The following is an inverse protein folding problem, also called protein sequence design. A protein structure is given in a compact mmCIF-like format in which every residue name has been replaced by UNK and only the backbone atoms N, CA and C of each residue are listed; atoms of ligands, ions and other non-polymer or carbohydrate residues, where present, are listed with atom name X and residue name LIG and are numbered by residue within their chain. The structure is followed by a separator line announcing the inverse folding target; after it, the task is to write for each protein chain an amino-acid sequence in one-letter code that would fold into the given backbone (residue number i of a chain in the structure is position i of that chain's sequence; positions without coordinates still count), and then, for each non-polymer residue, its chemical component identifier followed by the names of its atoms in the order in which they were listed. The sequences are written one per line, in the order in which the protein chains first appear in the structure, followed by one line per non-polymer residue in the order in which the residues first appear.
data_IF_380262919532
#
_entry.id   IF_380262919532
#
_cell.length_a   1.000
_cell.length_b   1.000
_cell.length_c   1.000
_cell.angle_alpha   90.00
_cell.angle_beta   90.00
_cell.angle_gamma   90.00
#
_symmetry.space_group_name_H-M   'P 1'
#
loop_
_entity.id
_entity.type
_entity.pdbx_description
1 polymer ?
#
# COMPACT_ATOMS: atom_id res chain seq x y z
N UNK A 1 -46.54 18.98 9.24
CA UNK A 1 -46.01 18.21 7.48
C UNK A 1 -45.52 19.50 7.06
N UNK A 2 -44.15 19.13 6.05
CA UNK A 2 -43.45 19.92 5.49
C UNK A 2 -44.40 20.32 3.67
N UNK A 3 -44.54 21.24 3.29
CA UNK A 3 -45.12 21.96 2.10
C UNK A 3 -43.99 22.46 1.87
N UNK A 4 -43.55 22.01 0.42
CA UNK A 4 -42.60 23.14 -0.37
C UNK A 4 -43.57 23.89 -1.27
N UNK A 5 -43.97 24.76 -0.90
CA UNK A 5 -44.51 25.83 -1.96
C UNK A 5 -43.49 26.67 -3.04
N UNK A 6 -44.18 26.15 -4.00
CA UNK A 6 -43.04 26.82 -4.85
C UNK A 6 -41.78 26.11 -5.92
N UNK A 7 -41.97 24.75 -5.74
CA UNK A 7 -40.91 23.67 -6.10
C UNK A 7 -41.11 23.64 -7.58
N UNK A 8 -40.88 23.97 -8.69
CA UNK A 8 -40.64 23.61 -10.48
C UNK A 8 -39.92 22.44 -10.43
N UNK A 9 -40.64 21.10 -10.36
CA UNK A 9 -39.67 20.01 -10.42
C UNK A 9 -39.59 19.91 -11.89
N UNK A 10 -38.58 19.32 -12.86
CA UNK A 10 -38.31 19.11 -14.02
C UNK A 10 -38.04 17.65 -14.13
N UNK A 11 -38.63 17.76 -15.19
CA UNK A 11 -38.13 16.13 -15.86
C UNK A 11 -36.63 16.06 -15.79
N UNK A 12 -36.07 14.88 -15.07
CA UNK A 12 -34.49 14.54 -15.15
C UNK A 12 -33.86 15.31 -13.85
N UNK A 13 -34.77 16.33 -12.84
CA UNK A 13 -34.31 16.46 -11.30
C UNK A 13 -34.13 15.09 -10.65
N UNK A 14 -32.28 15.32 -9.90
CA UNK A 14 -31.86 14.62 -9.33
C UNK A 14 -32.21 12.96 -10.21
N UNK A 15 -32.13 12.95 -11.85
CA UNK A 15 -31.77 11.78 -12.19
C UNK A 15 -30.68 11.59 -12.54
N UNK A 16 -29.58 10.72 -11.66
CA UNK A 16 -28.07 10.43 -13.08
C UNK A 16 -28.13 9.50 -13.75
N UNK A 17 -27.19 9.97 -14.63
CA UNK A 17 -27.30 9.48 -15.79
C UNK A 17 -26.52 8.67 -16.12
N UNK A 18 -26.73 7.13 -16.99
CA UNK A 18 -25.73 6.31 -17.19
C UNK A 18 -24.13 6.65 -17.32
N UNK A 19 -23.46 6.12 -17.08
CA UNK A 19 -21.62 6.43 -16.78
C UNK A 19 -21.62 8.23 -16.61
N UNK A 20 -22.19 8.64 -16.00
CA UNK A 20 -22.11 10.37 -15.42
C UNK A 20 -20.99 10.17 -14.75
N UNK A 21 -20.52 9.15 -13.66
CA UNK A 21 -19.40 9.22 -12.93
C UNK A 21 -18.15 8.82 -13.86
N UNK A 22 -18.38 7.63 -14.58
CA UNK A 22 -17.31 6.90 -15.26
C UNK A 22 -17.89 6.38 -16.92
N UNK A 23 -17.24 6.90 -18.05
CA UNK A 23 -17.82 6.25 -19.39
C UNK A 23 -17.24 4.48 -19.52
N UNK A 24 -17.72 4.23 -20.51
CA UNK A 24 -17.73 2.58 -20.86
C UNK A 24 -16.20 2.95 -21.33
N UNK A 25 -14.94 1.93 -21.35
CA UNK A 25 -13.64 2.00 -21.71
C UNK A 25 -13.02 3.35 -21.44
N UNK A 26 -13.02 4.33 -20.37
CA UNK A 26 -12.80 4.78 -19.85
C UNK A 26 -11.73 4.68 -18.69
N UNK A 27 -10.27 5.07 -18.90
CA UNK A 27 -9.00 4.32 -18.21
C UNK A 27 -9.37 5.04 -16.62
N UNK A 28 -9.61 3.98 -15.36
CA UNK A 28 -9.54 4.39 -14.65
C UNK A 28 -8.73 4.52 -13.52
N UNK A 29 -7.59 3.93 -13.58
CA UNK A 29 -6.22 3.76 -13.12
C UNK A 29 -5.13 4.42 -14.30
N UNK A 30 -3.70 4.23 -14.07
CA UNK A 30 -2.59 4.47 -14.65
C UNK A 30 -2.21 3.23 -13.98
N UNK A 31 -1.08 3.05 -15.19
CA UNK A 31 0.64 1.62 -14.43
C UNK A 31 0.85 2.30 -13.84
N UNK A 32 0.95 1.71 -13.26
CA UNK A 32 2.11 1.71 -11.57
C UNK A 32 1.43 2.37 -10.38
N UNK A 33 0.16 3.24 -10.50
CA UNK A 33 -0.70 3.64 -9.83
C UNK A 33 -0.44 2.49 -8.54
N UNK A 34 -0.15 2.87 -7.08
CA UNK A 34 -0.41 2.07 -6.01
C UNK A 34 -1.99 2.20 -5.84
N UNK A 35 -2.25 1.09 -5.47
CA UNK A 35 -3.20 0.38 -4.68
C UNK A 35 -3.71 0.44 -3.39
N UNK A 36 -4.65 1.53 -2.93
CA UNK A 36 -4.64 1.51 -1.76
C UNK A 36 -6.22 1.69 -1.52
N UNK A 37 -6.84 1.58 -0.26
CA UNK A 37 -8.26 1.59 0.20
C UNK A 37 -9.19 2.18 -1.20
N UNK A 38 -8.94 2.90 -1.39
CA UNK A 38 -9.87 3.62 -2.44
C UNK A 38 -9.93 3.04 -3.80
N UNK A 39 -8.78 3.09 -4.33
CA UNK A 39 -8.66 2.04 -5.39
C UNK A 39 -9.44 0.91 -5.33
N UNK A 40 -8.81 0.02 -4.43
CA UNK A 40 -9.70 -1.56 -4.09
C UNK A 40 -11.55 -1.46 -4.32
N UNK A 41 -11.95 -0.25 -3.55
CA UNK A 41 -13.32 0.25 -3.82
C UNK A 41 -13.83 -0.17 -5.17
N UNK A 42 -12.97 0.94 -5.89
CA UNK A 42 -12.96 1.10 -7.01
C UNK A 42 -13.07 -0.40 -7.89
N UNK A 43 -12.38 -0.86 -7.65
CA UNK A 43 -11.87 -1.95 -8.76
C UNK A 43 -13.54 -2.88 -8.51
N UNK A 44 -13.69 -2.74 -7.07
CA UNK A 44 -14.76 -3.96 -6.81
C UNK A 44 -15.87 -3.38 -7.16
N UNK A 45 -16.35 -2.13 -6.98
CA UNK A 45 -17.78 -1.32 -7.34
C UNK A 45 -17.99 -2.09 -9.22
N UNK A 46 -16.26 -1.57 -9.92
CA UNK A 46 -16.34 -2.23 -10.93
C UNK A 46 -16.83 -3.49 -11.63
N UNK A 47 -16.56 -4.43 -10.51
CA UNK A 47 -16.90 -5.66 -10.67
C UNK A 47 -15.56 -6.58 -10.81
N UNK A 48 -14.36 -6.19 -10.94
CA UNK A 48 -12.70 -6.59 -10.66
C UNK A 48 -12.69 -7.78 -9.17
N UNK A 49 -12.79 -8.88 -9.69
CA UNK A 49 -12.29 -9.52 -8.43
C UNK A 49 -10.89 -9.53 -8.46
N UNK A 50 -9.92 -9.52 -9.39
CA UNK A 50 -8.67 -9.89 -9.47
C UNK A 50 -8.34 -8.67 -10.18
N UNK A 51 -6.73 -8.00 -9.97
CA UNK A 51 -6.12 -7.00 -10.51
C UNK A 51 -4.67 -7.52 -10.97
N UNK A 52 -3.80 -7.44 -12.29
CA UNK A 52 -2.59 -7.42 -11.95
C UNK A 52 -1.76 -6.32 -12.02
N UNK A 53 -0.62 -6.74 -10.60
CA UNK A 53 0.07 -5.49 -10.13
C UNK A 53 1.69 -6.32 -10.15
N UNK A 54 2.40 -5.17 -10.37
CA UNK A 54 3.79 -5.52 -10.15
C UNK A 54 4.10 -6.44 -8.78
N UNK A 55 5.00 -7.55 -9.25
CA UNK A 55 5.54 -8.67 -8.11
C UNK A 55 6.11 -7.53 -7.02
N UNK A 56 5.69 -7.43 -5.58
CA UNK A 56 7.00 -7.29 -4.39
C UNK A 56 8.46 -7.44 -4.72
N UNK A 57 9.17 -6.23 -4.29
CA UNK A 57 10.54 -6.12 -4.18
C UNK A 57 10.70 -7.06 -3.37
N UNK A 58 12.03 -8.13 -3.82
CA UNK A 58 12.64 -8.94 -3.16
C UNK A 58 14.19 -8.06 -2.64
N UNK A 59 14.21 -8.20 -1.46
CA UNK A 59 15.27 -7.10 -0.29
C UNK A 59 16.22 -8.18 -0.11
N UNK A 60 17.43 -8.70 0.02
CA UNK A 60 18.09 -9.42 1.08
C UNK A 60 19.06 -8.14 1.82
N UNK A 61 19.46 -8.07 2.96
CA UNK A 61 19.82 -7.53 3.76
C UNK A 61 20.81 -8.58 4.99
N UNK A 62 22.02 -7.76 5.16
CA UNK A 62 22.79 -8.74 6.21
C UNK A 62 23.62 -7.58 6.76
N UNK A 63 24.12 -7.97 8.05
CA UNK A 63 25.21 -7.00 9.02
C UNK A 63 26.85 -7.37 8.51
N UNK A 64 27.92 -6.74 9.04
CA UNK A 64 29.07 -6.64 8.86
C UNK A 64 29.68 -6.15 9.66
N UNK A 65 30.83 -6.69 10.37
CA UNK A 65 31.50 -6.11 11.13
C UNK A 65 31.38 -6.93 12.86
N UNK A 66 33.39 -7.22 13.37
CA UNK A 66 33.46 -7.76 14.20
C UNK A 66 32.77 -7.59 15.28
N UNK A 67 32.62 -5.91 15.68
CA UNK A 67 31.74 -5.45 16.38
C UNK A 67 30.58 -5.36 16.85
N UNK A 68 30.01 -5.86 15.57
CA UNK A 68 28.58 -5.66 15.43
C UNK A 68 27.54 -7.36 16.30
N UNK A 69 27.12 -7.48 17.38
CA UNK A 69 25.97 -8.61 17.74
C UNK A 69 24.76 -8.55 17.24
N UNK A 70 23.92 -9.74 17.32
CA UNK A 70 22.81 -9.59 17.39
C UNK A 70 22.41 -9.24 18.70
N UNK A 71 20.82 -8.32 18.79
CA UNK A 71 20.08 -8.26 19.96
C UNK A 71 19.56 -9.97 20.57
N UNK A 72 19.56 -9.42 21.90
CA UNK A 72 19.05 -10.91 22.69
C UNK A 72 19.87 -11.26 23.89
N UNK A 73 20.85 -11.09 23.80
CA UNK A 73 21.82 -11.51 24.91
C UNK A 73 22.39 -10.76 25.26
N UNK A 74 23.98 -10.67 26.70
CA UNK A 74 24.78 -10.09 27.34
C UNK A 74 25.61 -9.63 26.07
N UNK A 75 25.96 -8.68 26.10
CA UNK A 75 26.72 -7.74 25.00
C UNK A 75 28.30 -7.91 25.25
N UNK A 76 29.19 -8.50 24.48
CA UNK A 76 30.25 -8.63 24.26
C UNK A 76 31.31 -7.49 24.44
N UNK A 77 32.35 -7.57 25.13
CA UNK A 77 33.27 -6.53 25.29
C UNK A 77 33.45 -5.75 24.20
N UNK A 78 33.78 -4.40 23.61
CA UNK A 78 33.82 -3.56 22.75
C UNK A 78 33.11 -4.01 21.43
N UNK A 79 31.69 -4.63 22.01
CA UNK A 79 31.03 -5.05 20.72
C UNK A 79 29.64 -3.85 20.74
N UNK A 80 28.54 -3.73 19.64
CA UNK A 80 27.38 -2.89 19.58
C UNK A 80 26.62 -3.75 19.25
N UNK A 81 24.93 -3.41 19.38
CA UNK A 81 23.67 -4.15 18.68
C UNK A 81 23.55 -3.79 17.49
N UNK A 82 23.42 -4.82 17.00
CA UNK A 82 22.88 -4.37 15.41
C UNK A 82 21.63 -3.60 15.31
N UNK A 83 21.58 -2.35 15.24
CA UNK A 83 20.39 -1.60 15.11
C UNK A 83 20.21 -1.40 13.56
N UNK A 84 20.68 -1.35 12.60
CA UNK A 84 20.42 -0.99 11.61
C UNK A 84 19.75 -2.24 10.56
N UNK A 85 20.14 -3.12 10.83
CA UNK A 85 19.47 -4.09 9.97
C UNK A 85 17.91 -4.53 10.68
N UNK A 86 17.75 -4.46 11.93
CA UNK A 86 16.27 -3.70 12.28
C UNK A 86 15.52 -3.12 11.98
N UNK A 87 16.49 -1.80 12.06
CA UNK A 87 15.90 -0.78 11.17
C UNK A 87 15.56 -0.57 9.82
N UNK A 88 16.14 -0.93 8.94
CA UNK A 88 15.98 -1.39 7.61
C UNK A 88 15.00 -2.15 7.29
N UNK A 89 14.83 -3.52 8.01
CA UNK A 89 13.58 -4.66 7.91
C UNK A 89 12.69 -3.66 7.93
N UNK A 90 12.57 -2.39 9.08
CA UNK A 90 11.13 -2.07 9.36
C UNK A 90 10.59 -1.09 7.82
N UNK A 91 11.56 -0.64 7.50
CA UNK A 91 11.58 0.70 6.48
C UNK A 91 10.73 -0.49 5.20
N UNK A 92 11.73 -1.40 4.92
CA UNK A 92 11.53 -1.91 3.92
C UNK A 92 10.11 -2.77 3.82
N UNK A 93 9.87 -3.52 4.54
CA UNK A 93 8.50 -3.73 5.30
C UNK A 93 7.28 -2.98 4.61
N UNK A 94 7.31 -1.55 5.17
CA UNK A 94 6.59 -0.27 5.26
C UNK A 94 6.46 -0.19 3.43
N UNK A 95 7.37 -0.41 3.02
CA UNK A 95 7.54 0.10 1.60
C UNK A 95 7.07 -1.36 1.08
N UNK A 96 6.21 -2.02 1.42
CA UNK A 96 5.65 -3.42 1.22
C UNK A 96 7.34 -4.33 0.15
N UNK A 97 8.04 -4.22 0.28
CA UNK A 97 9.28 -5.14 -0.09
C UNK A 97 8.83 -6.87 0.76
N UNK A 98 9.48 -7.77 -0.04
CA UNK A 98 9.72 -8.76 1.00
C UNK A 98 11.51 -8.97 1.05
N UNK A 99 11.53 -8.84 2.34
CA UNK A 99 13.02 -8.98 2.96
C UNK A 99 13.08 -10.38 3.69
N UNK A 100 15.17 -10.39 2.52
CA UNK A 100 15.92 -11.88 3.01
C UNK A 100 16.43 -11.28 4.38
N UNK A 101 16.03 -11.59 5.46
CA UNK A 101 17.55 -11.54 6.38
C UNK A 101 18.62 -13.06 6.41
N UNK A 102 19.54 -12.21 6.31
CA UNK A 102 21.02 -13.02 5.57
C UNK A 102 21.35 -13.36 6.68
N UNK A 103 21.39 -12.33 8.65
CA UNK A 103 21.84 -12.18 9.76
C UNK A 103 23.46 -11.34 9.60
N UNK A 104 24.05 -11.54 10.24
CA UNK A 104 25.36 -11.19 10.79
C UNK A 104 26.22 -12.25 9.93
N UNK A 105 27.16 -11.60 9.25
CA UNK A 105 28.95 -12.27 9.37
C UNK A 105 29.85 -11.33 9.69
N UNK A 106 30.63 -12.44 10.10
CA UNK A 106 32.05 -11.82 10.83
C UNK A 106 32.81 -12.25 9.78
#
# INVERSE_FOLDING_TARGET
MVSFAGAKIKAGQNVRQAGEDLAQGQAVFSTGQRLLSPEMGMLASLGFAHADVFRSLKVAIFSTGDEVQAPGGDIEPNSIFDSNRFTLTGLLKQLGCQVIDLGHRR
#
